data_IF_987949295508
#
_entry.id   IF_987949295508
#
_cell.length_a   1.000
_cell.length_b   1.000
_cell.length_c   1.000
_cell.angle_alpha   90.00
_cell.angle_beta   90.00
_cell.angle_gamma   90.00
#
_symmetry.space_group_name_H-M   'P 1'
#
loop_
_entity.id
_entity.type
_entity.pdbx_description
1 polymer ?
#
# COMPACT_ATOMS: atom_id res chain seq x y z
N UNK A 1 77.11 11.37 -82.75
CA UNK A 1 76.26 12.74 -83.52
C UNK A 1 74.56 12.42 -83.76
N UNK A 2 74.05 12.60 -83.57
CA UNK A 2 73.18 13.71 -82.81
C UNK A 2 71.51 13.61 -82.55
N UNK A 3 70.90 13.25 -81.33
CA UNK A 3 70.58 15.02 -80.62
C UNK A 3 69.08 14.42 -80.60
N UNK A 4 68.64 14.65 -79.30
CA UNK A 4 66.73 14.71 -78.61
C UNK A 4 66.74 13.92 -77.89
N UNK A 5 67.56 13.69 -76.59
CA UNK A 5 67.42 14.06 -75.34
C UNK A 5 66.24 15.15 -75.63
N UNK A 6 64.84 15.24 -75.62
CA UNK A 6 63.87 15.85 -74.88
C UNK A 6 62.51 15.00 -75.37
N UNK A 7 62.01 15.08 -73.89
CA UNK A 7 60.74 13.77 -73.82
C UNK A 7 59.92 13.10 -73.48
N UNK A 8 60.97 12.47 -72.39
CA UNK A 8 60.07 12.09 -70.80
C UNK A 8 60.20 12.83 -70.19
N UNK A 9 58.36 13.07 -70.13
CA UNK A 9 57.98 14.55 -69.14
C UNK A 9 56.93 14.46 -69.30
N UNK A 10 56.26 14.02 -70.14
CA UNK A 10 54.72 14.11 -70.56
C UNK A 10 53.32 12.69 -70.53
N UNK A 11 53.89 11.36 -70.35
CA UNK A 11 53.60 10.40 -70.28
C UNK A 11 53.59 9.91 -68.93
N UNK A 12 53.79 10.44 -67.97
CA UNK A 12 53.21 10.20 -66.25
C UNK A 12 52.16 10.87 -66.22
N UNK A 13 51.70 11.84 -66.54
CA UNK A 13 50.48 12.63 -65.76
C UNK A 13 49.15 11.93 -66.48
N UNK A 14 49.03 11.53 -67.49
CA UNK A 14 47.66 11.10 -68.11
C UNK A 14 47.62 9.24 -66.81
N UNK A 15 48.51 8.55 -66.32
CA UNK A 15 48.20 7.18 -66.00
C UNK A 15 48.18 7.82 -64.29
N UNK A 16 48.86 9.23 -63.94
CA UNK A 16 48.52 9.81 -62.51
C UNK A 16 47.26 9.99 -62.68
N UNK A 17 46.85 10.99 -63.12
CA UNK A 17 45.02 11.64 -63.29
C UNK A 17 44.45 10.31 -62.86
N UNK A 18 43.91 9.17 -64.27
CA UNK A 18 43.49 8.27 -63.64
C UNK A 18 43.31 7.11 -62.52
N UNK A 19 45.04 7.09 -61.79
CA UNK A 19 44.89 6.52 -60.52
C UNK A 19 44.23 7.38 -59.75
N UNK A 20 44.26 8.74 -59.71
CA UNK A 20 43.75 9.82 -58.40
C UNK A 20 42.62 9.76 -58.59
N UNK A 21 41.46 10.00 -60.08
CA UNK A 21 40.37 9.60 -59.66
C UNK A 21 39.96 8.17 -59.64
N UNK A 22 40.68 7.02 -59.84
CA UNK A 22 40.22 5.70 -59.26
C UNK A 22 40.32 5.67 -57.69
N UNK A 23 41.19 6.39 -57.49
CA UNK A 23 41.59 6.62 -55.62
C UNK A 23 40.49 7.73 -55.06
N UNK A 24 40.36 8.22 -55.63
CA UNK A 24 39.19 9.62 -55.06
C UNK A 24 37.76 8.65 -54.68
N UNK A 25 37.29 7.44 -56.28
CA UNK A 25 36.09 7.21 -56.05
C UNK A 25 36.19 6.09 -55.00
N UNK A 26 37.23 5.33 -55.17
CA UNK A 26 37.57 4.47 -53.88
C UNK A 26 37.31 4.76 -52.34
N UNK A 27 37.93 6.23 -52.55
CA UNK A 27 38.08 6.70 -50.99
C UNK A 27 36.82 7.29 -50.40
N UNK A 28 35.91 7.88 -51.87
CA UNK A 28 34.36 8.28 -51.55
C UNK A 28 33.50 6.99 -51.15
N UNK A 29 33.80 5.68 -51.87
CA UNK A 29 32.86 3.97 -51.31
C UNK A 29 33.66 3.76 -50.12
N UNK A 30 34.50 3.82 -49.78
CA UNK A 30 35.30 3.61 -48.21
C UNK A 30 34.97 4.27 -47.12
N UNK A 31 34.74 6.16 -47.72
CA UNK A 31 33.94 6.61 -46.56
C UNK A 31 32.24 6.22 -46.40
N UNK A 32 31.72 6.41 -47.51
CA UNK A 32 30.31 5.84 -47.68
C UNK A 32 30.18 4.55 -46.72
N UNK A 33 30.86 3.60 -47.09
CA UNK A 33 31.30 2.27 -46.25
C UNK A 33 31.19 2.36 -44.84
N UNK A 34 32.03 2.95 -44.57
CA UNK A 34 32.32 3.22 -43.04
C UNK A 34 31.55 4.04 -42.11
N UNK A 35 30.76 5.26 -43.32
CA UNK A 35 29.56 5.37 -42.67
C UNK A 35 28.61 4.28 -42.19
N UNK A 36 27.89 3.57 -42.97
CA UNK A 36 27.02 3.18 -43.25
C UNK A 36 27.54 1.91 -41.97
N UNK A 37 28.85 1.16 -41.92
CA UNK A 37 28.77 0.15 -40.81
C UNK A 37 28.98 1.20 -39.38
N UNK A 38 29.46 2.44 -38.92
CA UNK A 38 29.46 3.06 -38.22
C UNK A 38 27.88 3.02 -37.46
N UNK A 39 26.83 3.33 -38.38
CA UNK A 39 25.55 3.65 -38.12
C UNK A 39 24.86 2.33 -37.36
N UNK A 40 25.35 0.98 -38.25
CA UNK A 40 25.03 -0.02 -37.97
C UNK A 40 25.39 -0.73 -36.53
N UNK A 41 26.82 -0.53 -36.28
CA UNK A 41 27.14 -0.54 -35.15
C UNK A 41 25.97 0.40 -34.09
N UNK A 42 26.36 1.79 -34.28
CA UNK A 42 25.16 2.67 -33.36
C UNK A 42 23.74 1.91 -33.19
N UNK A 43 23.13 1.42 -34.68
CA UNK A 43 21.58 0.82 -34.75
C UNK A 43 21.86 -0.26 -33.81
N UNK A 44 22.87 -1.22 -33.54
CA UNK A 44 23.01 -2.76 -33.21
C UNK A 44 23.24 -2.29 -31.62
N UNK A 45 24.23 -1.07 -31.47
CA UNK A 45 24.18 -0.62 -29.59
C UNK A 45 23.18 -0.49 -29.07
N UNK A 46 22.12 0.20 -29.60
CA UNK A 46 20.88 1.16 -29.47
C UNK A 46 19.49 -0.44 -29.20
N UNK A 47 19.63 -1.36 -29.97
CA UNK A 47 18.80 -2.41 -30.46
C UNK A 47 19.60 -3.22 -29.17
N UNK A 48 20.97 -3.07 -28.48
CA UNK A 48 21.28 -4.01 -27.57
C UNK A 48 20.96 -3.45 -26.40
N UNK A 49 20.75 -1.92 -26.28
CA UNK A 49 20.28 -1.61 -25.14
C UNK A 49 18.52 -1.75 -24.85
N UNK A 50 18.16 -1.59 -25.91
CA UNK A 50 16.47 -2.04 -25.69
C UNK A 50 16.09 -3.46 -25.37
N UNK A 51 16.75 -4.44 -26.13
CA UNK A 51 17.14 -5.93 -25.64
C UNK A 51 17.58 -5.85 -24.30
N UNK A 52 18.12 -5.44 -23.48
CA UNK A 52 18.46 -5.29 -22.16
C UNK A 52 17.28 -4.87 -21.01
N UNK A 53 16.77 -3.60 -21.24
CA UNK A 53 15.73 -3.13 -21.03
C UNK A 53 14.27 -3.86 -21.32
N UNK A 54 14.10 -4.44 -22.08
CA UNK A 54 13.10 -5.28 -22.62
C UNK A 54 13.30 -6.61 -21.52
N UNK A 55 14.44 -7.39 -21.65
CA UNK A 55 14.58 -8.52 -20.57
C UNK A 55 14.19 -7.88 -18.93
N UNK A 56 14.90 -7.05 -18.85
CA UNK A 56 14.46 -6.68 -17.26
C UNK A 56 12.88 -6.02 -16.91
N UNK A 57 12.14 -5.71 -18.11
CA UNK A 57 11.26 -5.18 -18.37
C UNK A 57 9.90 -6.97 -18.20
N UNK A 58 10.38 -7.91 -18.38
CA UNK A 58 9.93 -9.18 -18.40
C UNK A 58 10.31 -9.89 -17.02
N UNK A 59 11.65 -10.04 -16.57
CA UNK A 59 11.63 -10.21 -15.34
C UNK A 59 10.96 -9.13 -14.43
N UNK A 60 10.73 -8.45 -14.16
CA UNK A 60 9.85 -7.85 -13.50
C UNK A 60 8.09 -7.81 -13.77
N UNK A 61 8.27 -8.09 -14.83
CA UNK A 61 6.32 -8.77 -15.26
C UNK A 61 6.57 -10.26 -14.64
N UNK A 62 7.51 -11.03 -14.76
CA UNK A 62 7.79 -12.74 -14.58
C UNK A 62 7.16 -12.39 -12.77
N UNK A 63 8.34 -11.84 -11.88
CA UNK A 63 8.28 -11.63 -10.60
C UNK A 63 6.60 -11.01 -9.74
N UNK A 64 6.22 -10.17 -10.77
CA UNK A 64 4.91 -9.66 -10.39
C UNK A 64 3.73 -10.62 -11.04
N UNK A 65 3.81 -11.31 -11.95
CA UNK A 65 3.31 -12.53 -12.12
C UNK A 65 3.04 -14.13 -10.87
N UNK A 66 4.35 -14.37 -10.95
CA UNK A 66 4.40 -15.16 -9.97
C UNK A 66 4.09 -14.62 -8.18
N UNK A 67 4.29 -13.88 -8.03
CA UNK A 67 3.42 -13.14 -7.08
C UNK A 67 2.00 -12.83 -7.03
N UNK A 68 1.25 -12.70 -8.26
CA UNK A 68 -0.03 -12.70 -8.73
C UNK A 68 -0.53 -14.15 -8.29
N UNK A 69 0.39 -15.07 -9.16
CA UNK A 69 -0.04 -16.33 -8.89
C UNK A 69 -0.15 -17.06 -7.58
N UNK A 70 0.85 -16.78 -6.84
CA UNK A 70 0.61 -17.03 -5.59
C UNK A 70 -0.38 -16.55 -4.68
N UNK A 71 -0.60 -15.29 -4.88
CA UNK A 71 -2.11 -14.36 -4.22
C UNK A 71 -3.13 -15.19 -4.65
N UNK A 72 -3.00 -15.73 -5.67
CA UNK A 72 -4.32 -15.93 -6.36
C UNK A 72 -4.79 -17.72 -5.95
N UNK A 73 -3.56 -17.98 -5.68
CA UNK A 73 -3.80 -19.93 -4.90
C UNK A 73 -4.06 -19.76 -3.64
N UNK A 74 -4.31 -18.62 -2.92
CA UNK A 74 -4.21 -18.46 -1.44
C UNK A 74 -5.20 -18.78 -1.18
N UNK A 75 -5.82 -19.62 0.00
CA UNK A 75 -7.39 -19.66 0.38
C UNK A 75 -7.28 -19.63 1.68
N UNK A 76 -6.83 -18.37 2.20
CA UNK A 76 -6.70 -18.35 4.03
C UNK A 76 -8.33 -17.12 3.92
N UNK A 77 -8.57 -18.13 4.94
CA UNK A 77 -10.15 -17.02 5.63
C UNK A 77 -9.36 -16.38 6.56
N UNK A 78 -9.66 -15.76 7.11
CA UNK A 78 -10.07 -14.46 7.98
C UNK A 78 -10.67 -13.74 8.87
N UNK A 79 -11.14 -13.92 10.18
CA UNK A 79 -11.83 -13.10 10.88
C UNK A 79 -11.90 -12.62 11.92
N UNK A 80 -12.56 -12.09 12.32
CA UNK A 80 -11.92 -11.18 13.32
C UNK A 80 -13.13 -10.85 14.87
N UNK A 81 -12.60 -11.19 15.72
CA UNK A 81 -13.32 -11.07 16.72
C UNK A 81 -13.50 -9.60 17.46
N UNK A 82 -14.43 -8.66 17.88
CA UNK A 82 -14.17 -7.73 19.27
C UNK A 82 -15.52 -8.36 19.95
N UNK A 83 -14.43 -7.50 21.32
CA UNK A 83 -15.32 -7.52 22.40
C UNK A 83 -15.24 -5.87 23.34
N UNK A 84 -15.89 -6.14 23.72
CA UNK A 84 -15.97 -4.23 25.25
C UNK A 84 -15.81 -5.58 26.70
N UNK A 85 -14.64 -4.92 27.40
CA UNK A 85 -14.65 -5.10 29.17
C UNK A 85 -15.86 -4.13 29.42
N UNK A 86 -16.58 -4.68 30.63
CA UNK A 86 -17.30 -3.55 31.49
C UNK A 86 -16.68 -2.22 31.77
N UNK A 87 -15.27 -2.49 31.73
CA UNK A 87 -14.26 -0.62 32.30
C UNK A 87 -14.11 -0.28 30.81
N UNK A 88 -14.83 -0.42 29.85
CA UNK A 88 -14.12 0.08 28.52
C UNK A 88 -13.25 -0.46 27.76
N UNK A 89 -12.73 -1.26 28.07
CA UNK A 89 -11.17 -1.71 27.28
C UNK A 89 -12.27 -2.96 26.11
N UNK A 90 -11.43 -2.30 24.85
CA UNK A 90 -11.76 -2.81 23.36
C UNK A 90 -10.52 -3.94 23.58
N UNK A 91 -11.07 -5.24 22.80
CA UNK A 91 -10.10 -6.44 22.41
C UNK A 91 -10.40 -6.51 21.32
N UNK A 92 -9.59 -6.90 20.39
CA UNK A 92 -9.87 -6.92 18.99
C UNK A 92 -9.11 -8.17 19.22
N UNK A 93 -9.78 -9.36 18.00
CA UNK A 93 -9.08 -10.73 18.31
C UNK A 93 -8.81 -11.26 16.67
N UNK A 94 -7.52 -11.57 16.76
CA UNK A 94 -7.26 -12.65 15.51
C UNK A 94 -8.15 -13.92 15.63
N UNK A 95 -9.51 -14.02 15.24
CA UNK A 95 -9.87 -15.63 15.13
C UNK A 95 -9.34 -16.28 14.02
N UNK A 96 -8.97 -16.18 13.07
CA UNK A 96 -8.18 -17.16 12.02
C UNK A 96 -7.19 -17.90 12.18
N UNK A 97 -7.05 -18.94 11.01
CA UNK A 97 -5.73 -20.03 11.89
C UNK A 97 -4.61 -19.06 10.76
N UNK A 98 -4.13 -18.02 10.35
CA UNK A 98 -3.10 -17.60 9.61
C UNK A 98 -2.89 -16.03 10.18
N UNK A 99 -1.13 -15.58 9.88
CA UNK A 99 -0.81 -14.59 10.57
C UNK A 99 -1.61 -13.66 9.80
N UNK A 100 -1.71 -12.29 10.25
CA UNK A 100 -2.28 -11.32 9.32
C UNK A 100 -0.64 -10.09 9.43
N UNK A 101 0.17 -9.71 8.61
CA UNK A 101 1.52 -9.28 8.10
C UNK A 101 0.89 -8.06 7.50
N UNK A 102 1.98 -6.72 8.40
CA UNK A 102 1.94 -5.22 7.78
C UNK A 102 0.12 -5.15 8.19
N UNK A 103 -0.23 -5.32 9.50
CA UNK A 103 -1.22 -5.38 9.97
C UNK A 103 -1.40 -3.57 10.70
N UNK A 104 -2.66 -3.11 10.23
CA UNK A 104 -3.44 -1.61 10.64
C UNK A 104 -4.41 -1.69 11.08
N UNK A 105 -4.78 -0.85 12.11
CA UNK A 105 -5.69 -0.88 12.68
C UNK A 105 -6.24 1.03 12.99
N UNK A 106 -7.51 1.18 12.04
CA UNK A 106 -7.71 2.57 12.43
C UNK A 106 -9.52 2.38 13.18
N UNK A 107 -9.27 3.12 14.73
CA UNK A 107 -10.72 3.00 15.32
C UNK A 107 -11.17 4.47 15.57
N UNK A 108 -12.14 4.65 14.93
CA UNK A 108 -13.27 5.65 15.29
C UNK A 108 -14.21 5.49 16.15
N UNK A 109 -15.23 6.53 16.48
CA UNK A 109 -16.44 6.63 17.47
C UNK A 109 -17.22 7.35 16.77
N UNK A 110 -18.34 6.70 16.29
CA UNK A 110 -19.60 8.10 16.22
C UNK A 110 -20.52 8.02 16.87
N UNK A 111 -21.54 9.30 17.11
CA UNK A 111 -22.45 9.33 17.47
C UNK A 111 -23.84 9.94 17.04
N UNK A 112 -24.46 9.41 17.01
CA UNK A 112 -25.82 9.67 16.07
C UNK A 112 -25.26 10.11 14.55
N UNK A 113 -24.18 9.38 14.04
CA UNK A 113 -23.82 9.41 12.66
C UNK A 113 -22.91 10.46 12.41
N UNK A 114 -22.46 11.26 13.96
CA UNK A 114 -20.94 12.07 13.89
C UNK A 114 -19.85 11.26 14.25
N UNK A 115 -18.63 11.43 13.71
CA UNK A 115 -17.71 11.29 14.24
C UNK A 115 -17.16 12.46 15.42
N UNK A 116 -16.99 11.42 16.76
CA UNK A 116 -16.79 12.25 18.11
C UNK A 116 -15.39 12.29 18.38
N UNK A 117 -14.41 12.04 17.21
CA UNK A 117 -13.11 11.64 18.44
C UNK A 117 -12.22 13.04 18.00
N UNK A 118 -11.55 13.62 19.18
CA UNK A 118 -10.65 14.92 18.47
C UNK A 118 -9.44 14.26 17.74
N UNK A 119 -9.45 14.92 16.17
CA UNK A 119 -8.44 14.87 15.25
C UNK A 119 -7.72 13.49 15.02
N UNK A 120 -8.07 12.41 15.89
CA UNK A 120 -7.35 11.44 15.28
C UNK A 120 -7.67 9.72 15.86
N UNK A 121 -8.53 9.44 15.24
CA UNK A 121 -8.69 8.07 15.52
C UNK A 121 -7.58 7.05 16.54
N UNK A 122 -7.67 5.98 16.91
CA UNK A 122 -7.15 5.29 17.05
C UNK A 122 -6.32 4.43 16.04
N UNK A 123 -5.30 5.08 15.83
CA UNK A 123 -4.00 4.28 14.92
C UNK A 123 -3.32 3.24 15.45
N UNK A 124 -3.50 1.69 15.26
CA UNK A 124 -1.65 1.36 15.22
C UNK A 124 -1.42 0.46 14.40
N UNK A 125 -0.11 0.92 14.17
CA UNK A 125 0.39 -0.79 13.43
C UNK A 125 1.21 -1.65 14.00
N UNK A 126 1.48 -2.85 13.38
CA UNK A 126 1.85 -4.08 14.24
C UNK A 126 2.25 -5.06 12.47
N UNK A 127 3.54 -5.03 13.00
CA UNK A 127 4.69 -5.74 11.55
C UNK A 127 3.99 -7.02 11.52
N UNK A 128 3.42 -7.72 12.47
CA UNK A 128 2.61 -9.10 12.30
C UNK A 128 2.11 -9.57 13.58
N UNK A 129 0.76 -9.71 13.23
CA UNK A 129 0.02 -10.61 14.19
C UNK A 129 -0.35 -11.69 13.81
N UNK A 130 0.07 -12.26 14.79
CA UNK A 130 -0.20 -13.90 14.93
C UNK A 130 -1.54 -14.60 15.23
N UNK A 131 -1.97 -15.27 14.67
CA UNK A 131 -3.25 -16.46 15.02
C UNK A 131 -3.37 -16.19 16.26
N UNK A 132 -4.65 -16.10 16.67
CA UNK A 132 -5.49 -15.66 18.07
C UNK A 132 -4.65 -14.72 18.95
N UNK A 133 -4.24 -13.49 18.32
CA UNK A 133 -3.51 -12.85 19.28
C UNK A 133 -4.63 -11.46 19.42
N UNK A 134 -4.57 -10.85 20.40
CA UNK A 134 -5.56 -10.15 20.92
C UNK A 134 -4.88 -8.18 21.01
N UNK A 135 -5.40 -7.36 21.13
CA UNK A 135 -5.44 -6.42 20.52
C UNK A 135 -6.53 -5.30 21.23
N UNK A 136 -5.26 -4.67 22.58
CA UNK A 136 -6.24 -3.87 23.57
C UNK A 136 -6.05 -3.02 23.25
N UNK A 137 -7.36 -1.59 23.59
CA UNK A 137 -7.31 -0.07 23.70
C UNK A 137 -8.20 0.06 24.07
N UNK A 138 -8.27 0.86 25.63
CA UNK A 138 -9.56 2.01 25.83
C UNK A 138 -10.20 2.57 25.17
N UNK A 139 -10.90 2.18 25.47
CA UNK A 139 -12.13 3.48 24.90
C UNK A 139 -12.17 4.95 25.15
N UNK A 140 -11.85 5.11 26.24
CA UNK A 140 -11.51 6.34 27.24
C UNK A 140 -10.69 7.31 26.18
N UNK A 141 -9.66 6.20 25.30
CA UNK A 141 -8.91 7.15 24.61
C UNK A 141 -8.52 7.60 23.41
N UNK A 142 -9.74 7.10 22.94
CA UNK A 142 -10.68 7.61 21.50
C UNK A 142 -11.93 8.83 21.99
N UNK A 143 -12.60 8.58 23.08
CA UNK A 143 -13.69 9.32 23.51
C UNK A 143 -13.58 9.77 24.69
N UNK A 144 -12.66 10.48 25.12
CA UNK A 144 -12.16 11.50 26.56
C UNK A 144 -13.61 12.12 27.70
N UNK A 145 -14.08 12.45 26.42
CA UNK A 145 -15.83 13.38 27.34
C UNK A 145 -16.74 12.19 27.38
N UNK A 146 -16.65 10.99 27.20
CA UNK A 146 -17.83 9.72 27.83
C UNK A 146 -18.02 9.78 28.82
N UNK A 147 -17.06 9.58 29.24
CA UNK A 147 -17.14 9.61 31.10
C UNK A 147 -18.22 10.74 31.21
N UNK A 148 -17.55 11.99 31.65
CA UNK A 148 -18.37 13.38 31.90
C UNK A 148 -19.46 13.28 31.15
N UNK A 149 -19.90 13.21 30.02
CA UNK A 149 -21.45 13.10 29.49
C UNK A 149 -22.16 11.84 29.96
N UNK A 150 -21.82 11.12 30.20
CA UNK A 150 -22.42 9.47 31.25
C UNK A 150 -22.66 9.98 32.51
N UNK A 151 -21.97 10.96 32.98
CA UNK A 151 -22.23 11.16 34.48
C UNK A 151 -23.08 12.25 34.57
N UNK A 152 -22.59 13.06 32.98
CA UNK A 152 -23.91 14.09 32.95
C UNK A 152 -25.43 13.97 32.26
N UNK A 153 -25.62 12.32 31.95
CA UNK A 153 -27.07 11.91 31.58
C UNK A 153 -27.84 11.87 33.12
N UNK A 154 -29.45 11.95 32.56
CA UNK A 154 -30.81 11.74 33.66
C UNK A 154 -30.45 10.62 34.27
N UNK A 155 -31.10 10.50 35.82
CA UNK A 155 -30.98 9.25 36.16
C UNK A 155 -32.28 8.19 35.71
N UNK A 156 -31.87 7.48 35.34
CA UNK A 156 -32.69 6.19 34.66
C UNK A 156 -33.62 5.70 36.05
N UNK A 157 -35.07 6.22 35.82
CA UNK A 157 -36.17 5.57 36.32
C UNK A 157 -36.71 3.89 36.19
N UNK A 158 -36.45 3.59 37.08
CA UNK A 158 -37.17 1.79 37.15
C UNK A 158 -38.56 1.83 37.48
N UNK A 159 -38.36 2.52 38.63
CA UNK A 159 -40.06 2.53 38.92
C UNK A 159 -40.29 3.73 39.31
N UNK A 160 -41.56 3.85 40.07
CA UNK A 160 -42.60 4.65 40.90
C UNK A 160 -43.45 3.74 42.12
N UNK A 161 -43.16 4.07 43.49
CA UNK A 161 -44.11 3.74 44.26
C UNK A 161 -44.76 4.68 45.38
N UNK A 162 -45.29 5.04 44.68
CA UNK A 162 -46.33 6.00 45.41
C UNK A 162 -45.77 7.66 44.68
N UNK A 163 -45.06 8.12 45.78
CA UNK A 163 -44.38 9.63 45.46
C UNK A 163 -42.71 8.81 45.72
N UNK A 164 -41.97 7.74 46.02
CA UNK A 164 -40.56 7.56 45.68
C UNK A 164 -40.71 6.70 44.47
N UNK A 165 -39.25 7.50 44.02
CA UNK A 165 -38.91 7.00 42.61
C UNK A 165 -37.60 6.09 43.10
N UNK A 166 -37.40 4.82 42.19
CA UNK A 166 -36.64 3.75 42.28
C UNK A 166 -35.99 4.41 41.35
N UNK A 167 -34.28 4.27 41.24
CA UNK A 167 -33.65 4.68 40.02
C UNK A 167 -32.43 3.55 39.89
N UNK A 168 -31.91 3.42 39.02
CA UNK A 168 -31.01 2.28 38.54
C UNK A 168 -29.80 2.95 37.59
N UNK A 169 -28.89 3.93 38.32
CA UNK A 169 -27.78 4.68 37.65
C UNK A 169 -28.32 5.78 36.54
N UNK A 170 -27.62 6.00 35.65
CA UNK A 170 -28.05 6.86 34.67
C UNK A 170 -28.46 6.56 33.29
N UNK A 171 -29.19 7.24 32.82
CA UNK A 171 -29.31 6.89 30.83
C UNK A 171 -27.77 7.16 30.08
N UNK A 172 -28.39 5.43 29.52
CA UNK A 172 -27.45 5.30 28.56
C UNK A 172 -27.10 6.33 27.58
N UNK A 173 -26.10 6.59 27.05
CA UNK A 173 -25.26 6.94 26.16
C UNK A 173 -24.57 6.11 24.80
N UNK A 174 -25.53 5.97 23.81
CA UNK A 174 -25.30 5.00 22.51
C UNK A 174 -24.65 5.66 21.52
N UNK A 175 -23.54 4.43 21.10
CA UNK A 175 -22.61 5.27 20.04
C UNK A 175 -22.12 3.85 19.85
N UNK A 176 -21.59 4.15 18.36
CA UNK A 176 -20.76 3.47 17.07
C UNK A 176 -19.58 3.25 16.91
N UNK A 177 -19.01 2.48 17.07
CA UNK A 177 -17.39 1.96 17.26
C UNK A 177 -17.03 1.46 16.06
N UNK A 178 -16.13 2.14 15.13
CA UNK A 178 -15.88 1.87 13.54
C UNK A 178 -14.65 1.25 13.86
N UNK A 179 -13.80 0.09 13.75
CA UNK A 179 -12.81 -0.20 13.53
C UNK A 179 -12.32 -0.99 11.77
N UNK A 180 -11.66 -0.22 10.97
CA UNK A 180 -11.07 -0.72 10.00
C UNK A 180 -10.07 -1.02 10.32
N UNK A 181 -9.57 -2.43 9.16
CA UNK A 181 -8.53 -2.77 9.52
C UNK A 181 -7.83 -3.30 8.01
N UNK A 182 -6.46 -3.48 7.79
CA UNK A 182 -6.17 -3.35 6.69
C UNK A 182 -4.88 -4.49 6.93
N UNK A 183 -4.61 -5.83 6.13
CA UNK A 183 -3.26 -6.56 6.32
C UNK A 183 -2.78 -7.09 5.03
N UNK A 184 -1.80 -7.76 5.33
CA UNK A 184 -1.45 -8.64 4.15
C UNK A 184 -1.29 -10.12 4.58
N UNK A 185 -1.31 -10.92 3.87
CA UNK A 185 -1.39 -12.35 4.25
C UNK A 185 -0.03 -13.20 4.13
N UNK A 186 0.19 -13.98 4.37
CA UNK A 186 1.53 -14.43 4.46
C UNK A 186 2.48 -14.42 2.50
N UNK A 187 1.82 -14.84 2.10
CA UNK A 187 2.37 -14.61 0.48
C UNK A 187 1.97 -13.59 0.15
N UNK A 188 1.48 -12.33 0.75
CA UNK A 188 1.52 -11.13 0.32
C UNK A 188 0.29 -10.66 -0.34
N UNK A 189 -0.84 -11.16 0.03
CA UNK A 189 -1.96 -10.66 -0.82
C UNK A 189 -2.85 -9.41 0.18
N UNK A 190 -3.39 -8.84 -0.22
CA UNK A 190 -3.71 -7.52 0.03
C UNK A 190 -5.06 -8.15 0.81
N UNK A 191 -5.78 -7.71 2.31
CA UNK A 191 -6.96 -8.23 2.49
C UNK A 191 -7.39 -7.24 3.57
N UNK A 192 -8.30 -6.55 3.99
CA UNK A 192 -9.02 -5.52 4.59
C UNK A 192 -10.72 -5.90 5.03
N UNK A 193 -10.60 -4.83 6.24
CA UNK A 193 -11.98 -5.58 6.75
C UNK A 193 -12.74 -4.60 7.64
N UNK A 194 -13.65 -4.24 8.29
CA UNK A 194 -14.85 -3.46 9.13
C UNK A 194 -15.19 -3.81 9.87
N UNK A 195 -15.26 -3.68 11.43
CA UNK A 195 -15.95 -4.16 12.14
C UNK A 195 -17.10 -2.58 12.70
N UNK A 196 -18.12 -2.83 12.52
CA UNK A 196 -18.88 -1.89 13.23
C UNK A 196 -19.76 -2.12 14.11
N UNK A 197 -19.59 -2.58 15.44
CA UNK A 197 -20.45 -2.22 16.96
C UNK A 197 -21.06 -1.29 17.85
N UNK A 198 -22.23 -1.29 17.66
CA UNK A 198 -22.94 -0.17 19.01
C UNK A 198 -22.52 -0.85 20.43
N UNK A 199 -22.68 0.85 20.60
CA UNK A 199 -22.07 0.40 22.26
C UNK A 199 -22.92 1.29 22.96
N UNK A 200 -22.95 0.90 24.47
CA UNK A 200 -23.39 1.98 25.37
C UNK A 200 -22.63 1.86 26.43
N UNK A 201 -22.76 3.40 27.11
CA UNK A 201 -22.30 3.94 28.55
C UNK A 201 -22.66 4.28 29.23
N UNK A 202 -22.79 3.80 30.56
CA UNK A 202 -23.77 4.28 31.94
C UNK A 202 -22.81 4.56 32.63
N UNK A 203 -23.63 5.11 34.03
CA UNK A 203 -23.26 5.02 35.37
C UNK A 203 -24.51 4.27 35.85
N UNK A 204 -23.97 3.13 35.92
CA UNK A 204 -24.51 2.25 37.46
C UNK A 204 -25.07 2.96 38.88
N UNK A 205 -26.11 1.74 38.87
CA UNK A 205 -26.45 2.39 40.38
C UNK A 205 -25.62 2.11 41.64
N UNK A 206 -24.26 1.70 41.30
CA UNK A 206 -22.99 1.70 42.38
C UNK A 206 -22.43 3.12 41.92
N UNK A 207 -22.90 3.82 40.77
CA UNK A 207 -21.90 5.08 40.16
C UNK A 207 -20.33 4.72 39.26
N UNK A 208 -20.42 3.32 39.23
CA UNK A 208 -19.47 2.93 38.32
C UNK A 208 -19.99 3.03 36.99
N UNK A 209 -18.45 3.94 36.02
CA UNK A 209 -19.61 3.73 34.81
C UNK A 209 -19.17 1.74 33.83
N UNK A 210 -20.14 1.35 33.31
CA UNK A 210 -20.24 0.16 32.83
C UNK A 210 -20.91 0.71 31.42
N UNK A 211 -19.63 -0.43 30.49
CA UNK A 211 -19.87 0.22 29.17
C UNK A 211 -20.71 -2.28 28.86
N UNK A 212 -21.60 -1.89 27.53
CA UNK A 212 -21.89 -2.68 26.80
C UNK A 212 -22.23 -2.96 25.38
N UNK A 213 -22.30 -4.05 24.93
CA UNK A 213 -22.59 -3.74 23.57
C UNK A 213 -24.10 -4.27 23.74
N UNK A 214 -24.52 -2.86 22.71
CA UNK A 214 -25.82 -2.78 22.12
C UNK A 214 -26.18 -4.27 20.98
N UNK A 215 -26.88 -4.84 21.33
CA UNK A 215 -27.70 -5.94 20.43
C UNK A 215 -28.75 -5.14 19.25
#
# INVERSE_FOLDING_TARGET
MDWLSVGIDILGVPIGVAGLVYAHIANCKAKKSNSIAKRALQEAAESNRIAIQANKLAEDANSVSERALRVSSEDFEYNWGFRIENDGVICISSESSHDAVDFTLFVEVQHAGKSIAPADAHYRHVDNVSYGAQLFFKLESIYPQLIPKARAQKRHIVAMFGDSVVYNGRNPITFDVIAVMSWKTPGGGERGGTIKRRLSCREDKLGAIVFSQVS
#
